data_IF_171594934593
#
_entry.id   IF_171594934593
#
_cell.length_a   1.000
_cell.length_b   1.000
_cell.length_c   1.000
_cell.angle_alpha   90.00
_cell.angle_beta   90.00
_cell.angle_gamma   90.00
#
_symmetry.space_group_name_H-M   'P 1'
#
loop_
_entity.id
_entity.type
_entity.pdbx_description
1 polymer ?
#
# COMPACT_ATOMS: atom_id res chain seq x y z
N UNK A 1 -21.71 -9.29 -20.31
CA UNK A 1 -21.37 -9.81 -19.27
C UNK A 1 -21.81 -11.48 -19.62
N UNK A 2 -20.87 -12.50 -19.91
CA UNK A 2 -20.92 -13.55 -19.79
C UNK A 2 -19.55 -14.30 -19.22
N UNK A 3 -19.90 -15.60 -18.09
CA UNK A 3 -18.86 -16.28 -17.67
C UNK A 3 -19.54 -16.83 -16.26
N UNK A 4 -19.27 -17.93 -15.66
CA UNK A 4 -19.62 -18.80 -15.02
C UNK A 4 -19.18 -18.60 -13.32
N UNK A 5 -18.82 -17.17 -13.05
CA UNK A 5 -18.77 -16.61 -11.92
C UNK A 5 -20.30 -15.64 -11.53
N UNK A 6 -21.28 -15.62 -12.13
CA UNK A 6 -22.49 -15.30 -11.60
C UNK A 6 -23.45 -16.59 -11.32
N UNK A 7 -24.11 -16.02 -10.34
CA UNK A 7 -25.15 -17.29 -9.62
C UNK A 7 -24.27 -18.50 -8.72
N UNK A 8 -23.68 -18.07 -8.11
CA UNK A 8 -23.14 -19.10 -7.19
C UNK A 8 -22.26 -20.41 -7.51
N UNK A 9 -23.53 -21.09 -8.35
CA UNK A 9 -23.02 -22.46 -8.58
C UNK A 9 -21.67 -22.74 -9.40
N UNK A 10 -21.21 -21.75 -9.46
CA UNK A 10 -19.63 -22.22 -9.95
C UNK A 10 -18.42 -21.92 -9.51
N UNK A 11 -18.58 -20.78 -8.73
CA UNK A 11 -17.15 -20.23 -7.91
C UNK A 11 -17.81 -20.19 -6.62
N UNK A 12 -17.45 -20.73 -5.50
CA UNK A 12 -17.62 -20.11 -3.99
C UNK A 12 -17.17 -19.07 -3.83
N UNK A 13 -16.31 -18.60 -4.38
CA UNK A 13 -15.22 -17.79 -4.05
C UNK A 13 -14.32 -17.37 -5.27
N UNK A 14 -14.83 -15.56 -5.98
CA UNK A 14 -13.48 -15.63 -6.66
C UNK A 14 -13.30 -13.92 -6.26
N UNK A 15 -12.19 -13.70 -6.92
CA UNK A 15 -12.20 -12.14 -7.29
C UNK A 15 -12.68 -11.17 -8.41
N UNK A 16 -12.91 -12.50 -9.51
CA UNK A 16 -13.51 -11.30 -10.67
C UNK A 16 -14.92 -11.27 -10.98
N UNK A 17 -15.89 -10.29 -10.29
CA UNK A 17 -16.88 -10.59 -10.12
C UNK A 17 -17.84 -9.93 -11.95
N UNK A 18 -17.22 -9.53 -12.51
CA UNK A 18 -17.89 -8.37 -13.58
C UNK A 18 -17.58 -9.22 -15.01
N UNK A 19 -16.84 -10.35 -14.92
CA UNK A 19 -17.10 -11.14 -16.52
C UNK A 19 -16.83 -10.60 -17.33
N UNK A 20 -15.93 -9.72 -17.70
CA UNK A 20 -15.40 -8.69 -18.37
C UNK A 20 -14.04 -8.78 -18.58
N UNK A 21 -12.78 -9.23 -17.89
CA UNK A 21 -11.51 -8.91 -17.59
C UNK A 21 -11.35 -9.82 -18.98
N UNK A 22 -11.58 -11.01 -19.31
CA UNK A 22 -10.54 -11.85 -20.48
C UNK A 22 -11.24 -11.05 -21.83
N UNK A 23 -12.64 -10.95 -22.01
CA UNK A 23 -13.45 -10.41 -23.20
C UNK A 23 -12.91 -8.77 -23.56
N UNK A 24 -12.21 -7.95 -22.29
CA UNK A 24 -11.23 -6.55 -23.15
C UNK A 24 -9.97 -7.33 -22.98
N UNK A 25 -8.91 -8.38 -22.59
CA UNK A 25 -7.77 -8.74 -23.05
C UNK A 25 -7.98 -9.33 -24.32
N UNK A 26 -9.04 -9.47 -24.86
CA UNK A 26 -9.08 -10.32 -26.16
C UNK A 26 -9.43 -8.76 -27.46
N UNK A 27 -10.15 -8.56 -26.55
CA UNK A 27 -10.42 -6.91 -27.84
C UNK A 27 -8.68 -6.14 -27.62
N UNK A 28 -8.08 -6.40 -27.32
CA UNK A 28 -7.18 -5.33 -26.95
C UNK A 28 -5.61 -6.16 -27.38
N UNK A 29 -6.21 -7.27 -27.86
CA UNK A 29 -4.86 -7.90 -28.07
C UNK A 29 -5.20 -7.94 -29.81
N UNK A 30 -4.16 -7.70 -30.83
CA UNK A 30 -4.14 -8.49 -32.08
C UNK A 30 -3.98 -9.67 -32.30
N UNK A 31 -3.86 -10.36 -31.43
CA UNK A 31 -4.50 -12.00 -31.18
C UNK A 31 -4.50 -12.91 -30.57
N UNK A 32 -5.91 -13.65 -29.88
CA UNK A 32 -5.53 -14.42 -28.86
C UNK A 32 -5.74 -15.75 -29.18
N UNK A 33 -5.22 -16.57 -28.39
CA UNK A 33 -5.39 -18.36 -28.50
C UNK A 33 -5.19 -18.90 -27.48
N UNK A 34 -6.77 -19.36 -27.13
CA UNK A 34 -7.05 -20.25 -25.94
C UNK A 34 -7.52 -21.72 -26.31
N UNK A 35 -6.12 -22.52 -25.46
CA UNK A 35 -6.36 -23.82 -25.69
C UNK A 35 -7.03 -24.26 -24.38
N UNK A 36 -7.76 -25.50 -24.43
CA UNK A 36 -8.46 -25.99 -22.82
C UNK A 36 -8.25 -27.59 -23.45
N UNK A 37 -8.05 -27.92 -21.96
CA UNK A 37 -7.82 -30.02 -21.92
C UNK A 37 -9.17 -30.20 -21.00
N UNK A 38 -10.02 -30.50 -21.61
CA UNK A 38 -10.82 -31.21 -20.99
C UNK A 38 -12.12 -32.79 -21.26
N UNK A 39 -12.03 -33.61 -20.41
CA UNK A 39 -12.69 -34.48 -20.72
C UNK A 39 -12.26 -35.25 -21.94
N UNK A 40 -10.94 -35.47 -21.81
CA UNK A 40 -10.02 -36.35 -22.68
C UNK A 40 -9.15 -35.27 -23.93
N UNK A 41 -9.85 -34.52 -23.93
CA UNK A 41 -9.63 -34.11 -25.49
C UNK A 41 -9.24 -32.29 -25.56
N UNK A 42 -8.52 -31.98 -26.22
CA UNK A 42 -7.76 -30.62 -26.32
C UNK A 42 -8.68 -29.71 -27.62
N UNK A 43 -9.15 -28.46 -26.94
CA UNK A 43 -9.88 -27.97 -27.67
C UNK A 43 -9.49 -26.28 -27.69
N UNK A 44 -9.07 -25.89 -29.02
CA UNK A 44 -8.26 -24.64 -29.40
C UNK A 44 -9.18 -23.79 -30.76
N UNK A 45 -9.32 -22.49 -29.58
CA UNK A 45 -10.19 -21.29 -30.44
C UNK A 45 -8.81 -19.99 -30.82
N UNK A 46 -9.06 -19.51 -31.90
CA UNK A 46 -8.33 -18.18 -31.98
C UNK A 46 -9.23 -17.09 -32.22
N UNK A 47 -8.81 -15.76 -31.88
CA UNK A 47 -9.22 -14.62 -32.35
C UNK A 47 -8.21 -13.97 -32.70
N UNK A 48 -8.65 -12.70 -33.42
CA UNK A 48 -8.11 -11.22 -33.81
C UNK A 48 -9.24 -10.08 -33.51
N UNK A 49 -8.51 -9.23 -32.54
CA UNK A 49 -9.11 -8.31 -32.24
C UNK A 49 -10.59 -8.47 -31.79
N UNK A 50 -10.77 -9.16 -30.93
CA UNK A 50 -11.81 -9.91 -30.45
C UNK A 50 -12.40 -10.65 -30.88
N UNK A 51 -12.54 -11.05 -32.23
CA UNK A 51 -13.35 -11.39 -33.34
C UNK A 51 -12.58 -13.43 -33.66
N UNK A 52 -13.91 -14.11 -33.36
CA UNK A 52 -13.21 -15.54 -33.17
C UNK A 52 -12.98 -15.72 -35.33
N UNK A 53 -11.49 -16.60 -35.02
CA UNK A 53 -11.68 -16.98 -36.50
C UNK A 53 -11.78 -18.52 -36.94
N UNK A 54 -12.80 -19.00 -36.27
CA UNK A 54 -13.45 -20.21 -36.18
C UNK A 54 -14.25 -20.97 -35.48
N UNK A 55 -15.24 -21.89 -35.24
CA UNK A 55 -15.58 -22.53 -34.03
C UNK A 55 -14.81 -22.99 -33.09
N UNK A 56 -14.58 -23.33 -32.16
CA UNK A 56 -14.10 -24.63 -31.36
C UNK A 56 -13.47 -25.88 -32.22
N UNK A 57 -13.09 -26.22 -32.09
CA UNK A 57 -11.54 -27.44 -32.71
C UNK A 57 -11.15 -28.16 -32.15
N UNK A 58 -11.25 -29.15 -31.77
CA UNK A 58 -10.47 -30.40 -31.50
C UNK A 58 -9.20 -30.71 -31.87
N UNK A 59 -8.36 -30.15 -31.38
CA UNK A 59 -6.77 -30.71 -31.89
C UNK A 59 -6.01 -31.54 -31.61
N UNK A 60 -6.94 -32.52 -30.31
CA UNK A 60 -6.00 -33.62 -29.84
C UNK A 60 -6.36 -34.30 -28.97
N UNK A 61 -5.87 -35.33 -28.13
CA UNK A 61 -6.65 -35.85 -27.05
C UNK A 61 -5.11 -35.34 -25.70
N UNK A 62 -5.77 -35.09 -24.23
CA UNK A 62 -4.70 -34.84 -22.78
C UNK A 62 -5.95 -35.93 -21.83
N UNK A 63 -4.73 -36.80 -21.11
CA UNK A 63 -5.43 -37.35 -19.90
C UNK A 63 -5.32 -36.18 -18.68
N UNK A 64 -4.76 -34.62 -18.94
CA UNK A 64 -4.51 -33.65 -18.01
C UNK A 64 -5.40 -32.85 -18.40
N UNK A 65 -6.22 -31.90 -17.31
CA UNK A 65 -6.84 -30.59 -17.67
C UNK A 65 -6.35 -29.56 -17.39
N UNK A 66 -6.95 -28.18 -18.15
CA UNK A 66 -6.41 -27.11 -18.29
C UNK A 66 -6.64 -26.16 -19.14
N UNK A 67 -6.28 -24.87 -18.38
CA UNK A 67 -6.42 -23.77 -19.54
C UNK A 67 -5.32 -22.98 -19.69
N UNK A 68 -4.73 -23.23 -21.48
CA UNK A 68 -3.78 -21.98 -21.70
C UNK A 68 -4.28 -20.88 -22.45
N UNK A 69 -3.77 -19.49 -21.92
CA UNK A 69 -4.45 -18.32 -22.85
C UNK A 69 -2.99 -18.01 -23.17
N UNK A 70 -2.88 -17.90 -24.62
CA UNK A 70 -1.58 -16.93 -25.24
C UNK A 70 -2.28 -15.74 -25.84
N UNK A 71 -1.44 -14.30 -25.81
CA UNK A 71 -2.30 -13.32 -25.96
C UNK A 71 -1.11 -12.30 -26.44
N UNK A 72 -0.96 -11.35 -27.72
CA UNK A 72 -0.17 -10.95 -28.25
C UNK A 72 -1.30 -9.06 -28.10
N UNK A 73 -0.60 -8.38 -27.56
CA UNK A 73 -1.12 -7.08 -27.02
C UNK A 73 -1.22 -6.32 -28.52
N UNK A 74 -2.25 -5.88 -28.97
CA UNK A 74 -2.56 -4.87 -29.92
C UNK A 74 -1.53 -3.37 -29.72
N UNK A 75 -0.34 -3.11 -30.98
CA UNK A 75 0.70 -2.27 -31.04
C UNK A 75 0.03 -0.78 -31.62
N UNK A 76 -1.63 -0.85 -32.84
CA UNK A 76 -2.06 0.25 -32.86
C UNK A 76 -2.72 0.83 -31.31
N UNK A 77 -3.09 0.03 -30.44
CA UNK A 77 -3.72 0.32 -29.38
C UNK A 77 -2.83 0.82 -28.51
N UNK A 78 -2.14 0.04 -27.63
CA UNK A 78 -0.40 0.33 -27.02
C UNK A 78 0.59 0.87 -27.22
N UNK A 79 0.76 2.37 -27.84
CA UNK A 79 1.34 2.84 -28.25
C UNK A 79 2.68 3.15 -28.05
N UNK A 80 2.70 3.21 -26.11
CA UNK A 80 3.89 3.81 -25.47
C UNK A 80 4.87 2.72 -25.37
N UNK A 81 4.20 1.29 -24.78
CA UNK A 81 4.70 -0.15 -25.13
C UNK A 81 4.48 -1.18 -25.22
N UNK A 82 4.64 -2.10 -25.86
CA UNK A 82 4.14 -3.51 -25.80
C UNK A 82 4.88 -5.02 -24.86
N UNK A 83 6.22 -4.42 -24.49
CA UNK A 83 7.02 -4.99 -23.86
C UNK A 83 6.66 -5.13 -21.95
N UNK A 84 6.83 -6.13 -21.58
CA UNK A 84 6.54 -6.58 -20.76
C UNK A 84 7.57 -6.54 -19.82
N UNK A 85 7.77 -5.99 -18.77
CA UNK A 85 8.84 -5.76 -17.50
C UNK A 85 8.65 -7.18 -16.31
N UNK A 86 9.57 -7.98 -16.55
CA UNK A 86 9.91 -8.65 -15.90
C UNK A 86 9.48 -8.75 -14.27
N UNK A 87 10.43 -7.63 -13.71
CA UNK A 87 10.88 -7.34 -12.66
C UNK A 87 8.99 -7.16 -11.98
N UNK A 88 8.18 -6.16 -12.83
CA UNK A 88 6.62 -5.81 -12.32
C UNK A 88 5.77 -7.06 -12.33
N UNK A 89 6.19 -8.26 -12.81
CA UNK A 89 5.58 -9.62 -13.16
C UNK A 89 5.84 -10.92 -12.09
N UNK A 90 6.74 -10.38 -12.14
CA UNK A 90 8.05 -11.31 -10.39
C UNK A 90 7.56 -10.83 -9.61
N UNK A 91 7.36 -9.74 -9.32
CA UNK A 91 6.65 -9.04 -8.08
C UNK A 91 5.34 -9.36 -7.95
N UNK A 92 4.70 -9.33 -8.69
CA UNK A 92 2.83 -9.54 -8.71
C UNK A 92 2.81 -11.10 -8.40
N UNK A 93 3.23 -12.11 -9.47
CA UNK A 93 3.22 -13.33 -9.36
C UNK A 93 3.73 -13.76 -7.57
N UNK A 94 4.65 -13.62 -6.92
CA UNK A 94 5.41 -13.59 -6.03
C UNK A 94 4.49 -13.18 -4.97
N UNK A 95 3.42 -11.90 -4.50
CA UNK A 95 2.26 -11.61 -3.85
C UNK A 95 0.97 -12.70 -4.17
N UNK A 96 1.27 -13.40 -5.15
CA UNK A 96 0.07 -14.45 -5.33
C UNK A 96 0.54 -15.54 -4.83
N UNK A 97 1.53 -15.97 -4.78
CA UNK A 97 1.90 -17.41 -4.86
C UNK A 97 1.79 -17.32 -2.84
N UNK A 98 2.30 -15.95 -2.23
CA UNK A 98 1.96 -16.10 -0.92
C UNK A 98 0.62 -16.12 -0.59
N UNK A 99 -0.27 -15.35 -1.16
CA UNK A 99 -1.48 -15.47 -0.65
C UNK A 99 -2.36 -17.23 -0.83
N UNK A 100 -1.56 -17.77 -1.97
CA UNK A 100 -2.26 -19.07 -2.23
C UNK A 100 -0.88 -19.80 -1.56
N UNK A 101 -1.06 -20.36 -0.75
CA UNK A 101 -0.51 -21.38 -0.10
C UNK A 101 -0.11 -23.07 -0.86
N UNK A 102 0.69 -23.34 -1.55
CA UNK A 102 0.71 -24.88 -1.67
C UNK A 102 0.44 -24.94 -3.58
N UNK A 103 0.41 -23.51 -3.99
CA UNK A 103 0.33 -23.27 -5.34
C UNK A 103 1.71 -22.73 -6.08
N UNK A 104 2.29 -23.95 -6.38
CA UNK A 104 3.24 -23.48 -7.36
C UNK A 104 3.03 -22.94 -8.91
N UNK A 105 3.55 -21.15 -8.95
CA UNK A 105 3.66 -20.74 -10.02
C UNK A 105 4.81 -20.42 -10.77
N UNK A 106 4.87 -20.39 -11.74
CA UNK A 106 6.63 -20.61 -12.67
C UNK A 106 6.51 -19.44 -13.20
N UNK A 107 7.11 -18.34 -13.27
CA UNK A 107 7.18 -17.53 -14.60
C UNK A 107 8.90 -17.55 -15.44
N UNK A 108 8.37 -17.61 -16.76
CA UNK A 108 9.69 -17.57 -17.44
C UNK A 108 9.96 -16.59 -18.69
N UNK A 109 10.64 -15.75 -18.91
CA UNK A 109 11.05 -14.71 -19.62
C UNK A 109 11.88 -15.88 -20.45
N UNK A 110 11.59 -15.44 -21.94
CA UNK A 110 12.01 -16.68 -23.21
C UNK A 110 12.77 -15.55 -23.97
N UNK A 111 12.64 -14.68 -23.26
CA UNK A 111 13.70 -13.13 -24.42
C UNK A 111 15.40 -13.02 -23.98
N UNK A 112 14.92 -13.36 -22.63
CA UNK A 112 16.07 -13.53 -21.69
C UNK A 112 16.60 -15.26 -20.20
N UNK A 113 15.81 -15.90 -21.21
CA UNK A 113 16.01 -17.29 -20.31
C UNK A 113 16.19 -17.42 -19.05
N UNK A 114 15.67 -16.59 -18.49
CA UNK A 114 15.20 -16.49 -16.95
C UNK A 114 14.34 -17.49 -16.70
N UNK A 115 14.56 -18.19 -15.95
CA UNK A 115 12.80 -19.12 -15.13
C UNK A 115 12.77 -18.75 -13.59
N UNK A 116 12.01 -18.55 -12.90
CA UNK A 116 11.11 -18.03 -11.94
C UNK A 116 10.13 -19.03 -11.09
N UNK A 117 10.41 -19.93 -9.91
CA UNK A 117 9.80 -20.65 -9.22
C UNK A 117 9.42 -20.21 -8.04
N UNK A 118 7.88 -19.92 -8.20
CA UNK A 118 7.12 -19.79 -6.54
C UNK A 118 6.23 -20.84 -5.90
N UNK A 119 6.87 -20.79 -4.45
CA UNK A 119 5.94 -21.78 -4.03
C UNK A 119 6.13 -21.71 -2.23
N UNK A 120 5.14 -21.31 -1.43
CA UNK A 120 5.33 -20.82 -0.32
C UNK A 120 4.41 -21.44 0.47
N UNK A 121 4.71 -22.85 1.19
CA UNK A 121 3.64 -23.20 2.27
C UNK A 121 3.43 -22.25 3.36
N UNK A 122 4.32 -21.59 3.88
CA UNK A 122 3.88 -20.42 4.82
C UNK A 122 2.66 -19.19 4.59
N UNK A 123 1.98 -19.42 3.15
CA UNK A 123 1.82 -18.61 2.67
C UNK A 123 1.75 -16.92 3.06
N UNK A 124 0.66 -15.86 3.83
CA UNK A 124 0.81 -14.95 4.60
C UNK A 124 2.12 -14.89 5.28
N UNK A 125 2.35 -15.72 6.27
CA UNK A 125 3.04 -15.66 7.64
C UNK A 125 5.00 -15.24 6.26
N UNK A 126 5.08 -15.99 5.15
CA UNK A 126 6.22 -15.95 4.35
C UNK A 126 6.11 -14.71 4.33
N UNK A 127 4.81 -13.76 3.48
CA UNK A 127 5.33 -12.74 3.15
C UNK A 127 5.54 -11.99 3.98
N UNK A 128 4.96 -11.71 5.22
CA UNK A 128 5.95 -10.92 6.52
C UNK A 128 7.04 -10.94 6.42
N UNK A 129 7.11 -12.55 6.55
CA UNK A 129 8.83 -12.45 6.82
C UNK A 129 9.71 -11.94 5.57
N UNK A 130 9.11 -11.87 4.19
CA UNK A 130 10.06 -11.39 2.74
C UNK A 130 9.62 -9.49 3.04
N UNK A 131 8.74 -9.16 3.52
CA UNK A 131 9.02 -7.81 3.82
C UNK A 131 9.63 -7.19 4.59
N UNK A 132 9.99 -7.88 6.09
CA UNK A 132 10.83 -7.70 6.74
C UNK A 132 11.83 -8.05 6.66
N UNK A 133 12.70 -8.56 5.36
CA UNK A 133 13.56 -9.19 5.30
C UNK A 133 15.16 -8.20 5.65
N UNK A 134 14.79 -7.21 5.80
CA UNK A 134 15.83 -5.64 5.63
C UNK A 134 15.40 -4.94 7.12
N UNK A 135 14.48 -5.44 8.13
CA UNK A 135 14.12 -4.89 8.81
C UNK A 135 14.65 -5.39 10.30
N UNK A 136 15.03 -4.96 11.10
CA UNK A 136 15.02 -5.71 12.59
C UNK A 136 13.52 -6.15 13.41
N UNK A 137 12.92 -7.75 13.27
CA UNK A 137 11.61 -7.84 14.01
C UNK A 137 11.67 -7.87 14.99
N UNK A 138 10.64 -7.18 16.14
CA UNK A 138 10.89 -7.26 17.78
C UNK A 138 10.45 -8.63 18.00
N UNK A 139 9.80 -9.05 17.82
CA UNK A 139 9.40 -10.78 18.10
C UNK A 139 9.90 -12.11 16.77
N UNK A 140 9.53 -13.13 17.14
CA UNK A 140 9.80 -14.01 16.28
C UNK A 140 8.86 -14.78 16.90
N UNK A 141 7.82 -16.23 16.32
CA UNK A 141 7.72 -15.73 15.05
C UNK A 141 6.69 -14.48 14.59
N UNK A 142 6.22 -14.71 13.11
CA UNK A 142 5.28 -13.54 12.73
C UNK A 142 3.66 -14.02 13.76
N UNK A 143 2.88 -13.15 14.29
CA UNK A 143 1.59 -13.67 14.84
C UNK A 143 0.77 -13.96 13.78
N UNK A 144 0.41 -15.31 13.77
CA UNK A 144 -0.42 -15.48 12.38
C UNK A 144 -2.11 -15.81 13.38
N UNK A 145 -3.18 -15.53 12.51
CA UNK A 145 -4.31 -15.71 12.97
C UNK A 145 -5.43 -16.32 11.45
N UNK A 146 -5.78 -16.68 11.75
CA UNK A 146 -6.98 -17.49 10.92
C UNK A 146 -8.48 -17.77 11.55
N UNK A 147 -9.76 -17.66 10.76
CA UNK A 147 -10.92 -17.46 11.34
C UNK A 147 -11.73 -17.91 9.82
N UNK A 148 -12.31 -18.48 10.40
CA UNK A 148 -14.15 -18.44 8.98
C UNK A 148 -15.13 -17.72 10.14
N UNK A 149 -16.19 -17.24 9.52
CA UNK A 149 -17.17 -16.72 10.25
C UNK A 149 -18.46 -16.37 8.78
N UNK A 150 -19.66 -16.64 8.80
CA UNK A 150 -20.52 -15.97 8.14
C UNK A 150 -19.98 -16.67 6.36
N UNK A 151 -19.23 -17.55 6.11
CA UNK A 151 -19.08 -18.16 4.78
C UNK A 151 -17.33 -17.15 4.53
N UNK A 152 -17.11 -16.38 5.84
CA UNK A 152 -15.87 -15.34 4.81
C UNK A 152 -14.85 -15.91 5.76
N UNK A 153 -13.77 -16.37 5.15
CA UNK A 153 -12.64 -16.70 5.66
C UNK A 153 -11.62 -15.12 6.35
N UNK A 154 -11.13 -15.13 6.80
CA UNK A 154 -10.22 -14.10 7.56
C UNK A 154 -8.66 -14.70 7.80
N UNK A 155 -7.60 -14.01 7.03
CA UNK A 155 -6.54 -14.57 7.23
C UNK A 155 -5.61 -13.42 8.00
N UNK A 156 -4.81 -13.33 9.01
CA UNK A 156 -3.91 -12.30 9.22
C UNK A 156 -2.57 -12.56 9.47
N UNK A 157 -1.82 -12.05 9.04
CA UNK A 157 0.23 -12.21 9.45
C UNK A 157 0.24 -10.88 9.81
N UNK A 158 1.16 -10.45 10.49
CA UNK A 158 2.14 -9.85 11.34
C UNK A 158 2.86 -9.37 12.25
N UNK A 159 3.99 -8.42 12.24
CA UNK A 159 5.11 -9.09 13.18
C UNK A 159 5.66 -7.18 12.93
N UNK A 160 5.77 -6.90 13.86
CA UNK A 160 6.67 -5.27 14.28
C UNK A 160 7.57 -5.22 14.22
N UNK A 161 8.56 -5.03 13.97
CA UNK A 161 9.93 -4.32 13.81
C UNK A 161 10.73 -3.33 13.96
N UNK A 162 11.61 -2.88 14.05
CA UNK A 162 12.57 -1.87 14.36
C UNK A 162 12.61 -0.36 13.81
N UNK A 163 11.41 -0.09 12.06
CA UNK A 163 11.21 1.37 11.92
C UNK A 163 9.56 1.85 12.70
N UNK A 164 9.41 3.20 11.93
CA UNK A 164 8.49 4.11 12.58
C UNK A 164 7.49 3.48 11.52
N UNK A 165 7.68 3.15 10.17
CA UNK A 165 6.65 3.23 9.36
C UNK A 165 5.68 2.14 9.33
N UNK A 166 4.54 2.42 9.35
CA UNK A 166 3.46 1.09 9.30
C UNK A 166 3.13 0.83 7.83
N UNK A 167 3.04 -0.65 7.38
CA UNK A 167 3.20 -1.49 6.10
C UNK A 167 1.94 -2.60 6.11
N UNK A 168 0.44 -1.96 5.50
CA UNK A 168 -0.50 -2.28 5.90
C UNK A 168 -0.75 -3.02 4.29
N UNK A 169 -1.01 -4.45 4.24
CA UNK A 169 -1.36 -4.45 2.83
C UNK A 169 -2.64 -5.40 2.92
N UNK A 170 -3.20 -5.07 2.89
CA UNK A 170 -5.11 -5.26 2.83
C UNK A 170 -5.28 -6.26 1.33
N UNK A 171 -5.89 -7.30 1.62
CA UNK A 171 -6.56 -8.13 0.00
C UNK A 171 -7.99 -8.99 0.38
N UNK A 172 -8.84 -8.85 -0.59
CA UNK A 172 -10.06 -9.31 -0.92
C UNK A 172 -10.06 -10.20 -1.89
N UNK A 173 -9.78 -11.42 -2.15
CA UNK A 173 -10.24 -12.42 -2.64
C UNK A 173 -8.75 -12.63 -3.84
N UNK A 174 -7.88 -12.45 -3.30
CA UNK A 174 -6.55 -11.97 -3.73
C UNK A 174 -6.62 -10.59 -4.61
N UNK A 175 -7.02 -9.69 -4.43
CA UNK A 175 -6.89 -8.47 -5.20
C UNK A 175 -6.67 -7.89 -3.82
N UNK A 176 -5.69 -6.48 -4.18
CA UNK A 176 -4.44 -5.95 -3.25
C UNK A 176 -6.09 -4.68 -3.32
N UNK A 177 -6.14 -4.67 -2.33
CA UNK A 177 -6.91 -3.26 -1.70
C UNK A 177 -6.11 -1.91 -0.88
N UNK A 178 -5.46 -1.38 -1.91
CA UNK A 178 -4.21 -0.21 -1.55
C UNK A 178 -5.05 0.83 -0.69
N UNK A 179 -6.50 1.29 -1.14
CA UNK A 179 -6.91 1.71 -0.78
C UNK A 179 -7.46 1.77 0.70
N UNK A 180 -7.81 0.35 1.07
CA UNK A 180 -7.99 -0.20 2.33
C UNK A 180 -8.97 -1.06 2.24
N UNK A 181 -10.58 -0.26 3.12
CA UNK A 181 -11.45 -0.91 3.01
C UNK A 181 -12.04 -1.40 4.34
N UNK A 182 -13.50 -2.12 4.43
CA UNK A 182 -14.01 -2.42 5.57
C UNK A 182 -13.14 -2.89 6.53
N UNK A 183 -12.35 -4.80 5.69
CA UNK A 183 -11.70 -5.71 6.44
C UNK A 183 -10.93 -4.59 7.25
N UNK A 184 -9.79 -4.05 6.89
CA UNK A 184 -8.43 -3.31 7.14
C UNK A 184 -9.16 -2.33 7.85
N UNK A 185 -10.35 -1.84 7.93
CA UNK A 185 -10.91 -0.76 9.18
C UNK A 185 -11.14 -1.63 10.83
N UNK A 186 -11.83 -2.76 10.18
CA UNK A 186 -11.99 -3.79 11.19
C UNK A 186 -11.02 -4.26 12.13
N UNK A 187 -10.01 -4.71 11.53
CA UNK A 187 -8.78 -4.97 12.23
C UNK A 187 -8.02 -4.19 12.64
N UNK A 188 -7.75 -2.82 12.30
CA UNK A 188 -6.91 -1.18 12.66
C UNK A 188 -7.93 -0.87 14.19
N UNK A 189 -9.01 -1.08 13.62
CA UNK A 189 -10.22 -0.79 15.21
C UNK A 189 -9.80 -1.84 16.46
N UNK A 190 -9.41 -3.36 15.68
CA UNK A 190 -9.89 -4.24 16.73
C UNK A 190 -7.91 -4.14 17.43
N UNK A 191 -7.27 -3.83 16.43
CA UNK A 191 -5.71 -4.50 16.93
C UNK A 191 -5.55 -3.21 18.34
N UNK A 192 -6.01 -1.78 17.66
CA UNK A 192 -5.91 -0.92 18.53
C UNK A 192 -6.74 -0.75 20.27
N UNK A 193 -7.85 -1.20 19.94
CA UNK A 193 -8.46 -2.07 21.15
C UNK A 193 -7.81 -2.31 21.73
N UNK A 194 -7.32 -3.93 21.42
CA UNK A 194 -7.08 -5.40 22.40
C UNK A 194 -5.36 -4.62 23.03
N UNK A 195 -4.81 -4.29 22.20
CA UNK A 195 -3.41 -3.34 22.65
C UNK A 195 -3.74 -2.36 23.50
N UNK A 196 -4.70 -1.57 23.87
CA UNK A 196 -5.46 -0.64 25.04
C UNK A 196 -5.31 -1.60 26.24
N UNK A 197 -6.18 -2.78 25.85
CA UNK A 197 -7.21 -3.46 27.07
C UNK A 197 -5.28 -4.40 28.01
N UNK A 198 -4.98 -4.64 26.70
CA UNK A 198 -3.70 -5.48 27.17
C UNK A 198 -3.00 -4.75 27.99
N UNK A 199 -2.62 -3.44 27.83
CA UNK A 199 -1.26 -2.36 28.34
C UNK A 199 -1.93 -1.58 29.35
N UNK A 200 -3.41 -1.55 29.98
CA UNK A 200 -4.27 -1.19 30.75
C UNK A 200 -3.93 -2.50 32.17
N UNK A 201 -4.51 -3.70 31.48
CA UNK A 201 -4.84 -4.68 32.41
C UNK A 201 -3.06 -5.20 33.09
N UNK A 202 -2.15 -4.73 32.34
CA UNK A 202 -0.60 -5.37 32.70
C UNK A 202 -0.02 -3.89 33.07
N UNK A 203 -0.42 -3.04 33.54
CA UNK A 203 0.08 -1.51 33.92
C UNK A 203 1.03 -1.16 33.21
N UNK A 204 1.50 -1.64 31.47
CA UNK A 204 2.14 -0.39 31.08
C UNK A 204 1.84 0.63 30.79
N UNK A 205 0.11 1.11 30.65
CA UNK A 205 -0.18 2.48 30.94
C UNK A 205 -0.69 2.70 32.34
N UNK A 206 -0.66 4.11 32.95
CA UNK A 206 -1.66 4.28 34.26
C UNK A 206 -2.90 4.94 33.81
N UNK A 207 -3.52 4.47 34.82
CA UNK A 207 -5.03 4.87 34.41
C UNK A 207 -5.10 6.31 33.93
N UNK A 208 -4.35 7.14 34.70
CA UNK A 208 -4.37 8.86 34.60
C UNK A 208 -4.23 9.34 33.11
N UNK A 209 -2.83 8.27 32.62
CA UNK A 209 -1.90 8.42 31.08
C UNK A 209 -3.20 8.11 30.01
N UNK A 210 -2.91 8.67 28.75
CA UNK A 210 -3.97 8.73 27.89
C UNK A 210 -3.82 7.24 26.83
N UNK A 211 -4.67 6.65 26.45
CA UNK A 211 -4.89 5.55 25.79
C UNK A 211 -3.65 5.72 24.86
N UNK A 212 -3.09 4.57 23.86
CA UNK A 212 -2.23 4.62 22.78
C UNK A 212 -3.51 4.76 21.79
N UNK A 213 -2.72 5.90 20.52
CA UNK A 213 -3.75 6.33 19.62
C UNK A 213 -3.56 4.95 18.82
N UNK A 214 -4.43 5.12 17.40
CA UNK A 214 -4.08 3.74 16.27
C UNK A 214 -2.41 3.89 15.53
N UNK A 215 -2.16 5.12 15.63
CA UNK A 215 -0.92 5.69 14.92
C UNK A 215 0.14 4.74 15.57
N UNK A 216 0.00 4.93 17.02
CA UNK A 216 1.24 4.60 17.98
C UNK A 216 0.75 2.97 18.07
N UNK A 217 0.12 2.52 18.20
CA UNK A 217 -0.17 0.74 17.96
C UNK A 217 0.39 0.69 16.43
N UNK A 218 0.23 1.02 15.70
CA UNK A 218 1.14 0.67 14.38
C UNK A 218 2.49 0.82 13.76
N UNK A 219 2.78 1.80 14.32
CA UNK A 219 4.18 2.09 14.17
C UNK A 219 4.81 1.11 14.50
N UNK A 220 5.85 0.73 13.21
CA UNK A 220 6.45 -0.16 13.04
C UNK A 220 6.19 -1.56 12.40
N UNK A 221 5.17 -1.20 12.18
CA UNK A 221 3.79 -2.53 12.16
C UNK A 221 3.96 -3.30 10.48
N UNK A 222 4.48 -4.74 10.28
CA UNK A 222 4.29 -4.88 8.94
C UNK A 222 3.23 -5.76 9.11
N UNK A 223 1.75 -6.11 7.99
CA UNK A 223 0.37 -6.66 8.47
C UNK A 223 0.02 -7.17 6.98
N UNK A 224 -0.20 -8.44 6.54
CA UNK A 224 -1.06 -8.77 5.70
C UNK A 224 -2.41 -8.92 5.88
N UNK A 225 -3.71 -8.87 5.54
CA UNK A 225 -5.36 -9.16 5.52
C UNK A 225 -5.50 -9.50 4.45
N UNK A 226 -5.78 -10.72 4.20
CA UNK A 226 -6.16 -11.40 3.61
C UNK A 226 -7.74 -11.81 3.59
N UNK A 227 -8.89 -11.11 3.01
CA UNK A 227 -10.13 -11.96 2.95
C UNK A 227 -10.89 -12.60 1.94
N UNK A 228 -11.66 -13.63 2.28
CA UNK A 228 -12.36 -14.69 0.78
C UNK A 228 -13.33 -14.64 1.50
N UNK A 229 -14.40 -14.01 0.37
CA UNK A 229 -15.40 -13.64 0.96
C UNK A 229 -16.37 -14.15 -0.89
N UNK A 230 -17.64 -14.38 -0.67
CA UNK A 230 -18.34 -14.98 -1.39
C UNK A 230 -18.96 -13.57 -2.73
N UNK A 231 -18.95 -12.73 -2.21
CA UNK A 231 -19.98 -11.43 -3.17
C UNK A 231 -19.12 -10.30 -2.30
N UNK A 232 -17.78 -10.23 -3.01
CA UNK A 232 -17.08 -8.69 -2.61
C UNK A 232 -17.78 -7.63 -3.47
N UNK A 233 -18.01 -6.35 -2.87
CA UNK A 233 -18.35 -5.02 -3.30
C UNK A 233 -17.30 -4.20 -3.20
N UNK A 234 -17.17 -3.84 -4.00
CA UNK A 234 -15.77 -2.75 -4.21
C UNK A 234 -16.13 -1.35 -4.95
N UNK A 235 -15.42 -0.26 -4.35
CA UNK A 235 -15.71 0.88 -4.99
C UNK A 235 -14.84 0.83 -6.37
N UNK A 236 -15.39 1.48 -7.30
CA UNK A 236 -14.98 1.52 -8.43
C UNK A 236 -14.78 -0.10 -9.49
N UNK A 237 -14.48 0.35 -10.31
CA UNK A 237 -13.78 -1.22 -11.50
C UNK A 237 -12.48 -1.25 -11.06
N UNK A 238 -11.50 -0.72 -10.68
CA UNK A 238 -10.00 -0.76 -9.94
C UNK A 238 -10.33 -1.89 -9.23
N UNK A 239 -11.30 -2.02 -8.57
CA UNK A 239 -11.39 -3.27 -6.76
C UNK A 239 -10.10 -2.46 -5.82
N UNK A 240 -10.03 -1.15 -5.78
CA UNK A 240 -9.05 -0.21 -4.75
C UNK A 240 -9.32 -0.47 -3.22
N UNK A 241 -10.56 -0.46 -3.28
CA UNK A 241 -11.01 -0.57 -1.33
C UNK A 241 -12.04 -1.44 -1.98
N UNK A 242 -12.52 -2.18 -0.44
CA UNK A 242 -13.74 -3.22 0.10
C UNK A 242 -15.04 -2.26 0.57
N UNK A 243 -16.25 -2.32 -0.40
CA UNK A 243 -17.28 -1.73 0.83
C UNK A 243 -17.65 -2.29 1.46
N UNK A 244 -18.13 -4.21 1.53
CA UNK A 244 -18.62 -4.60 2.63
C UNK A 244 -18.85 -4.32 3.91
N UNK A 245 -20.17 -4.37 4.39
CA UNK A 245 -20.35 -3.42 5.70
C UNK A 245 -19.99 -4.28 7.34
N UNK A 246 -20.66 -5.66 6.57
CA UNK A 246 -20.25 -6.87 7.30
C UNK A 246 -19.20 -7.43 7.57
N UNK A 247 -18.06 -6.98 6.65
CA UNK A 247 -16.96 -8.01 6.82
C UNK A 247 -16.20 -7.29 7.94
N UNK A 248 -16.75 -5.41 8.23
CA UNK A 248 -15.52 -5.03 9.17
C UNK A 248 -16.19 -5.83 10.81
N UNK A 249 -17.27 -5.77 11.02
CA UNK A 249 -17.64 -6.34 12.08
C UNK A 249 -17.04 -7.90 12.07
N UNK A 250 -17.04 -9.02 11.31
CA UNK A 250 -16.43 -10.38 10.97
C UNK A 250 -15.26 -10.24 11.58
N UNK A 251 -14.26 -9.70 10.57
CA UNK A 251 -12.64 -9.03 10.86
C UNK A 251 -12.42 -9.06 12.29
N UNK A 252 -13.05 -7.50 12.56
CA UNK A 252 -12.93 -6.95 13.94
C UNK A 252 -13.38 -7.85 15.24
N UNK A 253 -14.13 -8.90 14.95
CA UNK A 253 -14.18 -9.97 16.29
C UNK A 253 -13.20 -11.04 15.97
N UNK A 254 -13.21 -11.87 14.81
CA UNK A 254 -12.77 -12.38 14.85
C UNK A 254 -10.95 -12.52 15.73
N UNK A 255 -10.54 -10.98 15.16
CA UNK A 255 -9.30 -10.72 14.97
C UNK A 255 -8.45 -10.47 16.43
N UNK A 256 -10.06 -9.45 17.19
CA UNK A 256 -9.84 -9.44 18.03
C UNK A 256 -9.94 -10.82 19.41
N UNK A 257 -10.63 -11.84 19.06
CA UNK A 257 -10.81 -12.68 20.33
C UNK A 257 -9.03 -13.35 19.90
N UNK A 258 -8.86 -14.21 18.21
CA UNK A 258 -7.46 -14.67 18.31
C UNK A 258 -5.98 -13.92 18.65
N UNK A 259 -6.56 -12.55 18.98
CA UNK A 259 -5.33 -11.51 19.02
C UNK A 259 -5.27 -11.71 20.62
N UNK A 260 -6.14 -11.52 21.12
CA UNK A 260 -6.10 -11.74 22.64
C UNK A 260 -5.70 -13.22 23.49
N UNK A 261 -5.97 -14.40 23.06
CA UNK A 261 -5.61 -15.50 22.99
C UNK A 261 -3.95 -15.39 22.87
N UNK A 262 -3.48 -14.73 21.91
CA UNK A 262 -2.25 -14.90 21.28
C UNK A 262 -1.30 -14.23 22.40
N UNK A 263 -1.61 -12.82 22.80
CA UNK A 263 -1.23 -12.29 24.04
C UNK A 263 -1.27 -12.61 25.06
N UNK A 264 -2.30 -13.52 25.36
CA UNK A 264 -2.21 -14.14 26.90
C UNK A 264 -1.23 -15.13 26.79
N UNK A 265 -1.31 -16.26 25.80
CA UNK A 265 -0.16 -17.08 25.74
C UNK A 265 0.86 -16.87 25.81
N UNK A 266 1.20 -15.68 25.10
CA UNK A 266 2.92 -15.13 24.96
C UNK A 266 3.21 -13.60 25.40
N UNK A 267 3.42 -13.63 26.95
CA UNK A 267 3.02 -12.63 27.75
C UNK A 267 4.72 -12.10 27.88
N UNK A 268 5.64 -12.44 26.81
CA UNK A 268 7.49 -11.69 26.89
C UNK A 268 6.83 -11.16 25.33
N UNK A 269 6.11 -11.84 24.29
CA UNK A 269 6.13 -10.96 23.35
C UNK A 269 5.35 -9.78 23.23
N UNK A 270 4.10 -10.11 23.59
CA UNK A 270 2.89 -8.82 24.36
C UNK A 270 3.57 -7.69 24.58
N UNK A 271 4.25 -7.94 25.93
CA UNK A 271 4.98 -6.98 26.14
C UNK A 271 6.33 -6.12 25.68
N UNK A 272 6.48 -6.76 24.82
CA UNK A 272 7.54 -5.77 23.66
C UNK A 272 6.48 -4.83 22.62
N UNK A 273 5.84 -5.62 22.30
CA UNK A 273 4.59 -5.22 21.37
C UNK A 273 4.07 -3.66 21.70
N UNK A 274 3.59 -4.00 23.53
CA UNK A 274 2.80 -2.91 24.17
C UNK A 274 3.81 -1.65 24.62
N UNK A 275 5.05 -2.06 24.62
CA UNK A 275 6.39 -1.49 24.92
C UNK A 275 6.99 -0.58 23.68
N UNK A 276 6.96 -0.71 22.49
CA UNK A 276 6.74 -0.24 21.20
C UNK A 276 6.20 0.86 20.87
N UNK A 277 4.65 0.42 20.92
CA UNK A 277 3.24 1.35 21.47
C UNK A 277 3.44 2.80 22.32
N UNK A 278 4.24 2.37 23.61
CA UNK A 278 4.26 3.10 24.63
C UNK A 278 5.68 4.28 24.25
N UNK A 279 6.50 3.03 23.32
CA UNK A 279 7.81 4.70 23.07
C UNK A 279 7.00 5.33 21.77
N UNK A 280 6.38 4.62 20.92
CA UNK A 280 5.77 5.65 19.60
C UNK A 280 4.98 6.91 20.48
N UNK A 281 3.80 6.57 21.37
CA UNK A 281 3.34 7.69 21.83
C UNK A 281 3.99 8.29 23.19
N UNK A 282 5.28 8.23 23.36
CA UNK A 282 5.78 9.20 24.27
C UNK A 282 6.89 10.35 22.99
N UNK A 283 7.31 9.63 21.84
CA UNK A 283 7.90 10.20 20.83
C UNK A 283 6.84 11.23 20.16
N UNK A 284 5.89 10.41 20.06
CA UNK A 284 4.92 11.94 19.29
C UNK A 284 4.17 12.92 20.41
N UNK A 285 4.43 12.72 21.87
CA UNK A 285 4.06 13.74 22.84
C UNK A 285 5.06 15.00 22.49
N UNK A 286 6.28 14.48 22.78
CA UNK A 286 7.64 15.08 22.62
C UNK A 286 7.36 15.72 21.24
N UNK A 287 7.31 15.14 20.19
CA UNK A 287 7.50 15.60 19.06
C UNK A 287 6.61 17.27 19.18
N UNK A 288 4.99 16.48 19.74
CA UNK A 288 4.12 17.68 19.97
C UNK A 288 4.53 18.57 20.68
N UNK A 289 5.02 18.53 21.97
CA UNK A 289 5.33 19.44 22.91
C UNK A 289 6.42 20.61 22.18
N UNK A 290 7.44 19.76 21.51
CA UNK A 290 8.33 20.51 20.31
C UNK A 290 7.51 21.36 19.50
N UNK A 291 6.48 21.44 18.74
CA UNK A 291 6.05 21.67 17.47
C UNK A 291 5.36 23.06 18.91
N UNK A 292 4.72 22.71 19.58
CA UNK A 292 4.25 23.41 20.72
C UNK A 292 5.04 25.11 20.87
N UNK A 293 6.05 24.18 21.44
CA UNK A 293 7.05 25.30 21.68
C UNK A 293 7.69 26.12 20.71
N UNK A 294 7.73 25.70 19.35
CA UNK A 294 8.17 26.26 18.34
C UNK A 294 7.05 27.20 17.63
N UNK A 295 5.73 27.00 18.06
CA UNK A 295 4.33 27.62 17.63
C UNK A 295 3.95 28.71 18.62
N UNK A 296 4.73 28.56 19.96
CA UNK A 296 4.29 29.29 20.58
C UNK A 296 6.04 30.91 20.23
N UNK A 297 6.81 30.25 19.92
CA UNK A 297 8.12 31.15 19.93
C UNK A 297 7.69 31.93 18.63
N UNK A 298 6.65 31.22 17.74
CA UNK A 298 6.28 31.58 16.31
C UNK A 298 4.96 32.67 16.15
N UNK A 299 4.35 32.62 17.69
CA UNK A 299 3.34 33.49 17.77
C UNK A 299 3.38 34.44 18.34
N UNK A 300 4.90 35.05 18.74
CA UNK A 300 5.37 35.76 19.05
C UNK A 300 6.08 36.61 17.61
N UNK A 301 5.99 35.89 16.53
CA UNK A 301 6.95 35.72 15.05
C UNK A 301 5.50 35.97 14.15
N UNK A 302 4.20 35.99 14.55
CA UNK A 302 3.00 35.31 13.12
C UNK A 302 3.58 35.30 11.14
N UNK A 303 4.34 36.09 11.55
CA UNK A 303 4.62 36.94 10.21
C UNK A 303 5.46 36.60 9.20
N UNK A 304 6.56 35.55 9.58
CA UNK A 304 7.68 35.12 9.09
C UNK A 304 7.82 34.09 8.66
N UNK A 305 7.45 33.70 7.22
CA UNK A 305 7.88 32.95 6.11
C UNK A 305 8.65 32.70 6.24
N UNK A 306 10.02 31.21 5.44
CA UNK A 306 11.04 30.93 5.93
C UNK A 306 11.79 32.05 5.25
N UNK A 307 12.54 32.77 5.86
CA UNK A 307 13.51 34.17 5.78
C UNK A 307 14.40 33.87 4.27
N UNK A 308 13.99 32.25 3.86
CA UNK A 308 14.84 31.56 2.74
C UNK A 308 13.97 31.60 1.34
N UNK A 309 12.30 31.60 1.80
CA UNK A 309 11.75 31.38 0.62
C UNK A 309 11.11 32.80 -0.12
N UNK A 310 11.48 33.31 -1.11
CA UNK A 310 11.25 34.15 -1.70
C UNK A 310 9.78 33.74 -2.78
N UNK A 311 8.68 34.57 -2.10
CA UNK A 311 7.14 34.19 -2.58
C UNK A 311 6.80 35.60 -3.81
N UNK A 312 6.06 34.33 -4.10
CA UNK A 312 4.88 35.17 -4.91
C UNK A 312 4.15 36.23 -4.88
N UNK A 313 3.59 37.12 -5.55
CA UNK A 313 3.13 38.44 -4.71
C UNK A 313 1.20 37.77 -4.79
N UNK A 314 0.79 36.84 -5.68
CA UNK A 314 -0.50 36.29 -5.86
C UNK A 314 -0.80 35.67 -4.18
N UNK A 315 -2.21 35.52 -4.25
CA UNK A 315 -2.21 34.68 -2.87
C UNK A 315 -3.18 33.88 -3.50
N UNK A 316 -3.70 33.43 -4.85
CA UNK A 316 -4.71 32.30 -5.51
C UNK A 316 -3.50 31.48 -5.69
N UNK A 317 -4.37 30.46 -4.36
CA UNK A 317 -3.33 28.99 -5.01
C UNK A 317 -3.07 28.17 -5.97
N UNK A 318 -4.28 28.28 -6.74
CA UNK A 318 -4.72 27.77 -8.38
C UNK A 318 -3.42 28.06 -9.61
N UNK A 319 -3.26 29.53 -9.57
CA UNK A 319 -2.12 29.63 -10.49
C UNK A 319 -0.58 29.69 -9.83
N UNK A 320 -0.55 29.75 -8.38
CA UNK A 320 0.64 29.51 -7.53
C UNK A 320 1.60 28.95 -7.05
N UNK A 321 2.82 28.56 -7.93
CA UNK A 321 3.68 27.56 -7.91
C UNK A 321 4.95 27.88 -7.09
N UNK A 322 5.58 26.77 -6.55
CA UNK A 322 6.89 26.54 -5.82
C UNK A 322 7.42 26.20 -6.35
N UNK A 323 9.09 26.67 -6.79
CA UNK A 323 10.11 26.08 -7.33
C UNK A 323 10.97 25.51 -5.94
N UNK A 324 10.88 24.29 -5.88
CA UNK A 324 12.18 24.50 -4.72
C UNK A 324 13.51 23.85 -5.56
N UNK A 325 14.48 24.11 -4.76
CA UNK A 325 15.66 24.48 -5.80
C UNK A 325 16.79 24.06 -4.60
N UNK A 326 18.10 23.45 -5.42
CA UNK A 326 19.15 22.92 -4.82
C UNK A 326 20.31 24.19 -4.51
N UNK A 327 20.43 24.42 -3.20
CA UNK A 327 21.22 25.77 -2.56
C UNK A 327 20.49 27.49 -3.12
N UNK A 328 21.43 28.21 -2.55
CA UNK A 328 21.17 29.33 -2.97
C UNK A 328 21.89 29.75 -4.25
N UNK A 329 22.68 29.23 -4.84
CA UNK A 329 23.34 29.60 -5.98
C UNK A 329 21.94 29.39 -6.99
N UNK A 330 21.38 28.04 -7.15
CA UNK A 330 19.90 27.66 -7.87
C UNK A 330 19.02 29.05 -7.92
N UNK A 331 19.08 29.27 -6.14
CA UNK A 331 18.07 30.04 -5.88
C UNK A 331 17.90 31.28 -6.12
N UNK A 332 19.03 32.05 -6.53
CA UNK A 332 19.92 32.93 -7.14
C UNK A 332 19.03 33.18 -8.01
N UNK A 333 19.41 32.09 -9.29
CA UNK A 333 18.97 32.45 -10.80
C UNK A 333 17.86 32.24 -10.69
N UNK A 334 17.36 31.34 -9.98
CA UNK A 334 15.91 31.11 -9.83
C UNK A 334 14.60 32.50 -10.11
N UNK A 335 15.22 32.83 -8.66
CA UNK A 335 14.90 34.18 -7.77
C UNK A 335 14.77 35.43 -9.48
N UNK A 336 15.86 35.51 -10.30
CA UNK A 336 16.04 36.51 -10.91
C UNK A 336 15.39 36.48 -12.60
N UNK A 337 15.24 35.00 -12.81
CA UNK A 337 14.59 34.59 -14.05
C UNK A 337 13.09 34.16 -13.56
N UNK A 338 12.50 34.55 -12.70
CA UNK A 338 10.97 33.95 -12.52
C UNK A 338 10.45 34.86 -12.61
N UNK A 339 8.67 35.01 -12.86
CA UNK A 339 7.68 35.55 -12.88
C UNK A 339 7.10 35.43 -11.23
N UNK A 340 7.78 36.54 -10.74
CA UNK A 340 7.23 36.87 -9.54
C UNK A 340 5.71 36.97 -8.99
N UNK A 341 5.17 36.81 -10.36
CA UNK A 341 3.89 37.55 -10.13
C UNK A 341 2.97 35.92 -9.37
N UNK A 342 3.36 34.92 -10.04
CA UNK A 342 3.08 33.83 -9.26
C UNK A 342 3.74 32.70 -9.28
N UNK A 343 5.04 32.82 -8.85
CA UNK A 343 6.28 31.80 -9.12
C UNK A 343 6.68 32.21 -7.69
N UNK A 344 6.90 31.03 -6.68
CA UNK A 344 7.71 31.46 -5.41
C UNK A 344 8.87 30.55 -5.40
N UNK A 345 9.85 30.39 -4.88
CA UNK A 345 11.65 30.04 -4.76
C UNK A 345 11.86 29.78 -3.42
N UNK A 346 12.01 28.33 -3.13
CA UNK A 346 12.28 27.68 -2.34
C UNK A 346 13.39 27.01 -2.37
N UNK A 347 14.60 27.80 -1.86
CA UNK A 347 15.96 26.97 -1.63
C UNK A 347 16.15 26.42 -0.62
N UNK A 348 17.04 24.89 -0.86
CA UNK A 348 17.44 24.06 0.06
C UNK A 348 18.78 24.12 0.68
N UNK A 349 19.39 23.79 1.74
CA UNK A 349 21.11 23.50 1.72
C UNK A 349 20.91 22.45 2.05
N UNK A 350 21.94 21.83 1.34
CA UNK A 350 22.53 20.07 2.10
C UNK A 350 21.67 19.27 1.72
N UNK A 351 21.88 17.99 2.10
CA UNK A 351 21.32 16.91 1.53
C UNK A 351 19.94 16.72 2.72
N UNK A 352 18.57 16.54 2.13
CA UNK A 352 17.40 15.95 3.10
C UNK A 352 17.67 14.33 3.54
N UNK A 353 17.38 14.62 4.52
CA UNK A 353 17.70 13.40 5.61
C UNK A 353 16.72 12.54 5.31
N UNK A 354 16.46 11.07 4.87
CA UNK A 354 16.22 10.09 4.75
C UNK A 354 15.29 10.00 5.87
N UNK A 355 13.69 10.27 5.22
CA UNK A 355 12.46 9.91 6.16
C UNK A 355 12.05 8.81 6.78
N UNK A 356 12.38 7.58 5.28
CA UNK A 356 11.61 6.32 5.85
C UNK A 356 12.41 5.64 6.66
N UNK A 357 13.61 6.06 7.49
CA UNK A 357 14.18 5.47 8.62
C UNK A 357 14.94 6.72 9.54
N UNK A 358 13.73 7.39 9.69
CA UNK A 358 14.03 8.53 10.57
C UNK A 358 12.64 8.54 11.29
N UNK A 359 12.47 9.07 12.67
CA UNK A 359 11.58 9.11 13.35
C UNK A 359 10.85 10.46 13.32
N UNK A 360 9.51 11.44 13.77
CA UNK A 360 8.96 12.31 13.29
C UNK A 360 9.69 13.73 13.96
N UNK A 361 10.26 13.48 14.95
CA UNK A 361 10.56 14.66 16.22
C UNK A 361 12.08 14.92 15.73
N UNK A 362 13.14 13.48 14.81
CA UNK A 362 14.21 14.25 13.80
C UNK A 362 14.28 14.82 12.74
N UNK A 363 13.25 14.36 11.92
CA UNK A 363 12.64 14.75 10.47
C UNK A 363 12.06 16.65 11.38
N UNK A 364 11.36 16.68 12.55
CA UNK A 364 10.98 17.96 12.31
C UNK A 364 12.14 18.81 13.09
N UNK A 365 13.11 18.18 13.56
CA UNK A 365 14.46 19.13 14.05
C UNK A 365 15.40 19.75 13.12
N UNK A 366 14.76 18.86 11.80
CA UNK A 366 15.24 19.79 10.14
C UNK A 366 15.13 20.77 9.98
N UNK A 367 15.58 22.04 9.60
CA UNK A 367 15.44 23.30 8.80
C UNK A 367 15.16 23.42 7.95
N UNK A 368 15.56 22.17 6.91
CA UNK A 368 14.52 22.23 5.60
C UNK A 368 13.44 21.72 5.64
N UNK A 369 12.99 20.77 5.97
CA UNK A 369 11.75 20.18 5.97
C UNK A 369 10.91 20.87 6.94
N UNK A 370 10.98 21.92 8.15
CA UNK A 370 10.11 22.23 8.15
C UNK A 370 9.60 23.82 7.69
N UNK A 371 11.06 24.13 7.13
CA UNK A 371 10.96 25.37 5.58
C UNK A 371 9.78 24.95 4.74
N UNK A 372 9.66 23.30 4.06
CA UNK A 372 9.19 22.89 3.25
C UNK A 372 7.29 22.87 3.72
N UNK A 373 7.21 22.47 4.95
CA UNK A 373 5.98 22.38 5.70
C UNK A 373 5.38 23.71 5.69
N UNK A 374 6.11 24.57 6.48
CA UNK A 374 6.16 26.41 6.65
C UNK A 374 5.75 26.88 4.73
N UNK A 375 6.16 26.41 4.09
CA UNK A 375 6.05 27.38 2.87
C UNK A 375 4.99 26.72 1.97
N UNK A 376 4.39 25.23 2.03
CA UNK A 376 3.33 24.83 1.59
C UNK A 376 2.08 25.02 2.48
N UNK A 377 2.25 25.30 3.68
CA UNK A 377 1.02 25.75 4.68
C UNK A 377 -0.12 24.67 4.73
N UNK A 378 0.45 23.70 4.23
CA UNK A 378 -0.72 22.05 4.38
C UNK A 378 -0.42 21.54 6.27
N UNK A 379 0.02 21.53 6.53
CA UNK A 379 0.60 20.76 7.49
C UNK A 379 1.35 19.58 7.35
N UNK A 380 1.47 18.75 8.19
CA UNK A 380 1.86 17.21 8.11
C UNK A 380 1.28 16.14 9.25
N UNK A 381 1.38 14.77 8.52
CA UNK A 381 0.53 13.61 9.21
C UNK A 381 -0.86 13.83 9.87
N UNK A 382 -1.56 13.80 10.49
CA UNK A 382 -3.04 14.25 11.41
C UNK A 382 -3.17 15.71 11.21
N UNK A 383 -2.50 16.41 10.80
CA UNK A 383 -2.77 17.80 11.23
C UNK A 383 -2.51 18.46 9.39
N UNK A 384 -2.36 17.15 8.73
CA UNK A 384 -2.56 17.69 6.88
C UNK A 384 -3.67 18.16 6.45
N UNK A 385 -3.75 19.07 5.99
CA UNK A 385 -4.76 19.83 5.72
C UNK A 385 -4.56 20.42 4.24
N UNK A 386 -5.22 20.01 3.02
CA UNK A 386 -4.95 19.98 1.58
C UNK A 386 -5.41 21.21 1.27
N UNK A 387 -6.51 21.54 1.61
CA UNK A 387 -7.00 22.99 1.89
C UNK A 387 -6.53 24.16 1.91
N UNK A 388 -5.74 24.11 2.63
CA UNK A 388 -4.90 25.11 3.14
C UNK A 388 -3.14 25.25 2.17
N UNK A 389 -3.20 24.19 1.00
CA UNK A 389 -2.13 24.16 0.21
C UNK A 389 -1.94 25.95 -0.35
N UNK A 390 -0.59 26.42 -0.38
CA UNK A 390 -0.34 27.93 -0.71
C UNK A 390 -0.16 27.88 -2.48
N UNK A 391 0.22 26.23 -2.48
CA UNK A 391 0.56 26.50 -4.30
C UNK A 391 -0.06 25.36 -4.60
N UNK A 392 -0.66 25.11 -5.65
CA UNK A 392 -1.13 23.92 -6.18
C UNK A 392 0.02 23.09 -7.32
N UNK A 393 0.70 23.94 -7.34
CA UNK A 393 1.81 23.29 -8.22
C UNK A 393 3.40 23.60 -7.59
N UNK A 394 3.84 22.37 -7.13
CA UNK A 394 5.21 22.12 -6.52
C UNK A 394 6.22 21.80 -7.64
N UNK A 395 7.50 22.34 -8.09
CA UNK A 395 7.96 21.80 -8.87
C UNK A 395 9.32 21.53 -7.93
N UNK A 396 9.53 20.64 -8.45
CA UNK A 396 11.41 20.01 -7.80
C UNK A 396 12.23 20.40 -9.11
N UNK A 397 12.99 21.17 -8.84
CA UNK A 397 14.21 21.89 -9.84
C UNK A 397 15.29 21.53 -9.46
N UNK A 398 15.77 20.40 -9.53
CA UNK A 398 17.20 20.16 -9.62
C UNK A 398 18.41 19.79 -10.26
N UNK A 399 19.56 19.79 -10.06
CA UNK A 399 20.92 19.79 -11.25
C UNK A 399 20.71 18.25 -11.99
N UNK A 400 21.01 18.20 -13.11
CA UNK A 400 20.98 17.19 -13.76
C UNK A 400 22.10 16.11 -13.74
N UNK A 401 22.82 15.96 -12.11
CA UNK A 401 23.91 15.25 -12.02
C UNK A 401 23.40 13.76 -11.38
N UNK A 402 24.43 13.65 -10.66
CA UNK A 402 23.85 12.30 -9.59
C UNK A 402 23.94 12.54 -7.99
N UNK A 403 23.62 13.90 -7.69
CA UNK A 403 23.34 14.36 -6.57
C UNK A 403 21.96 15.20 -6.44
N UNK A 404 21.98 15.55 -7.80
CA UNK A 404 20.57 15.94 -8.09
C UNK A 404 19.67 14.89 -8.32
#
# INVERSE_FOLDING_TARGET
>A
HAGGKFGGEGYKVSGGLHGVGVSVVNALSKKLEVQVKREGKVYQQEYRCGAPQYDIKEIGESEMTGTQVTFWPDEEIFTETTEYDFDTLQSRIRELAFLNKGIEIVLTDERTDISQTFIYEGGIISFVEHLNQNREPVHQPPIYVEGEKDHIQVEVALQYNDSYTENIYSFANNINTHEGGTHESGFKSALTRILNEYARKYNAIKESDANLSGDDVREGLTAIISVKIPDPQFEGQTKTKLGNSEVRGIVESLFAEKLEEFLQENPAIAKKIVEKGVQAQRAREAARKARELTRRKSALEVSSLPGKLADCSSKDASISEVYIVEGDSAGGSAKQGRDRHFQAILPLRGKIPNVEKARLDKILSNAEIRAIITALGTGIGEDFDISKARYHKIIIMTDADVDG
#
